data_IF_854250493772
#
_entry.id   IF_854250493772
#
_cell.length_a   1.000
_cell.length_b   1.000
_cell.length_c   1.000
_cell.angle_alpha   90.00
_cell.angle_beta   90.00
_cell.angle_gamma   90.00
#
_symmetry.space_group_name_H-M   'P 1'
#
loop_
_entity.id
_entity.type
_entity.pdbx_description
1 polymer ?
#
# COMPACT_ATOMS: atom_id res chain seq x y z
N UNK A 1 5.86 -27.88 -3.58
CA UNK A 1 6.40 -27.80 -2.82
C UNK A 1 5.69 -26.30 -2.25
N UNK A 2 4.97 -26.49 -0.83
CA UNK A 2 4.34 -26.10 0.15
C UNK A 2 5.01 -25.02 0.50
N UNK A 3 4.53 -23.74 0.42
CA UNK A 3 5.33 -22.59 1.12
C UNK A 3 5.05 -22.20 2.30
N UNK A 4 6.03 -22.65 3.30
CA UNK A 4 5.34 -22.68 4.96
C UNK A 4 5.25 -20.93 5.24
N UNK A 5 4.12 -20.32 6.05
CA UNK A 5 3.97 -19.34 5.86
C UNK A 5 5.13 -18.33 6.94
N UNK A 6 5.69 -17.56 6.29
CA UNK A 6 7.00 -16.73 6.81
C UNK A 6 6.10 -15.07 6.36
N UNK A 7 4.93 -14.84 6.70
CA UNK A 7 4.53 -13.53 7.14
C UNK A 7 3.95 -13.62 8.22
N UNK A 8 4.45 -13.57 9.61
CA UNK A 8 3.99 -13.30 10.90
C UNK A 8 3.57 -11.88 10.85
N UNK A 9 2.48 -10.92 10.93
CA UNK A 9 1.75 -10.21 11.24
C UNK A 9 2.71 -9.05 11.85
N UNK A 10 2.31 -8.26 10.97
CA UNK A 10 3.03 -6.55 11.38
C UNK A 10 1.54 -6.46 12.03
N UNK A 11 1.85 -6.16 13.48
CA UNK A 11 0.37 -5.49 13.75
C UNK A 11 0.93 -3.42 13.98
N UNK A 12 -0.03 -3.11 12.80
CA UNK A 12 -0.57 -2.28 12.05
C UNK A 12 -1.71 -1.85 13.13
N UNK A 13 -2.12 -0.49 14.61
CA UNK A 13 -2.85 -0.10 14.99
C UNK A 13 -3.93 -0.06 13.89
N UNK A 14 -4.92 -0.95 14.01
CA UNK A 14 -6.93 -0.59 13.09
C UNK A 14 -6.68 -1.66 11.95
N UNK A 15 -5.83 -2.23 11.33
CA UNK A 15 -5.91 -2.92 10.47
C UNK A 15 -5.71 -4.96 10.94
N UNK A 16 -7.14 -5.38 10.60
CA UNK A 16 -7.36 -6.75 10.25
C UNK A 16 -7.46 -7.34 9.09
N UNK A 17 -6.23 -8.01 8.64
CA UNK A 17 -6.71 -9.29 7.21
C UNK A 17 -7.76 -10.13 7.76
N UNK A 18 -8.73 -10.13 6.96
CA UNK A 18 -9.95 -11.43 6.95
C UNK A 18 -9.35 -12.81 6.17
N UNK A 19 -9.26 -12.31 5.24
CA UNK A 19 -8.70 -13.12 4.30
C UNK A 19 -7.95 -13.12 3.20
N UNK A 20 -6.65 -13.95 3.11
CA UNK A 20 -5.77 -14.55 2.01
C UNK A 20 -6.38 -14.85 0.75
N UNK A 21 -7.04 -13.83 0.09
CA UNK A 21 -7.18 -14.11 -1.19
C UNK A 21 -5.70 -14.19 -1.62
N UNK A 22 -5.18 -14.87 -2.48
CA UNK A 22 -4.01 -15.49 -3.09
C UNK A 22 -3.95 -14.54 -4.54
N UNK A 23 -4.02 -13.22 -4.56
CA UNK A 23 -3.31 -12.57 -5.46
C UNK A 23 -1.54 -12.36 -4.94
N UNK A 24 -0.84 -12.98 -5.92
CA UNK A 24 0.34 -12.83 -4.94
C UNK A 24 1.41 -11.65 -5.11
N UNK A 25 0.54 -10.37 -5.74
CA UNK A 25 1.10 -9.03 -5.89
C UNK A 25 0.74 -8.42 -4.89
N UNK A 26 -0.96 -8.55 -4.41
CA UNK A 26 -1.66 -7.58 -3.94
C UNK A 26 -2.35 -7.98 -2.78
N UNK A 27 -2.19 -7.14 -1.90
CA UNK A 27 -2.92 -7.83 -0.25
C UNK A 27 -4.09 -6.90 0.21
N UNK A 28 -5.23 -7.37 0.41
CA UNK A 28 -6.53 -6.93 0.84
C UNK A 28 -6.74 -6.44 2.20
N UNK A 29 -7.17 -5.76 2.63
CA UNK A 29 -7.46 -5.81 4.02
C UNK A 29 -8.31 -4.92 4.45
N UNK A 30 -9.19 -4.79 5.80
CA UNK A 30 -10.48 -4.28 6.52
C UNK A 30 -9.88 -3.48 7.58
N UNK A 31 -10.80 -2.21 7.21
CA UNK A 31 -10.00 -0.96 8.42
C UNK A 31 -11.50 -1.28 9.25
N UNK A 32 -10.92 -1.14 10.86
CA UNK A 32 -12.13 -1.08 11.48
C UNK A 32 -11.98 -0.04 13.41
N UNK A 33 -12.56 0.66 13.01
CA UNK A 33 -13.65 1.28 12.07
C UNK A 33 -13.09 1.81 10.86
N UNK A 34 -13.82 1.93 10.03
CA UNK A 34 -14.00 3.09 8.66
C UNK A 34 -13.00 4.31 9.31
N UNK A 35 -12.78 4.62 8.37
CA UNK A 35 -12.03 5.95 7.83
C UNK A 35 -12.64 6.53 7.11
N UNK A 36 -13.20 8.10 7.23
CA UNK A 36 -12.81 9.18 5.90
C UNK A 36 -11.65 8.76 5.29
N UNK A 37 -12.18 9.25 4.18
CA UNK A 37 -10.83 8.98 2.79
C UNK A 37 -9.52 10.59 3.12
N UNK A 38 -9.95 11.51 3.54
CA UNK A 38 -9.34 12.31 4.30
C UNK A 38 -7.77 11.81 4.74
N UNK A 39 -8.71 11.16 6.19
CA UNK A 39 -7.90 11.00 7.40
C UNK A 39 -7.24 9.44 6.89
N UNK A 40 -7.67 8.98 6.06
CA UNK A 40 -6.97 7.43 5.59
C UNK A 40 -5.77 8.19 4.41
N UNK A 41 -5.72 9.07 4.07
CA UNK A 41 -4.75 9.54 2.88
C UNK A 41 -3.46 10.49 3.87
N UNK A 42 -4.18 10.69 4.72
CA UNK A 42 -3.06 11.31 5.91
C UNK A 42 -2.22 10.08 7.04
N UNK A 43 -2.78 9.42 7.18
CA UNK A 43 -2.33 7.89 7.76
C UNK A 43 -1.49 7.14 6.87
N UNK A 44 -2.16 7.43 5.01
CA UNK A 44 -0.92 6.26 4.54
C UNK A 44 0.08 7.48 4.43
N UNK A 45 0.06 8.58 4.39
CA UNK A 45 1.23 9.83 3.89
C UNK A 45 2.18 9.23 5.69
N UNK A 46 1.78 9.10 6.57
CA UNK A 46 2.42 8.59 7.87
C UNK A 46 3.24 7.66 7.68
N UNK A 47 2.51 6.50 7.53
CA UNK A 47 2.99 5.20 7.23
C UNK A 47 4.11 4.95 6.44
N UNK A 48 3.92 5.68 5.02
CA UNK A 48 4.75 5.52 4.38
C UNK A 48 6.01 6.85 4.38
N UNK A 49 6.12 7.85 4.98
CA UNK A 49 6.98 8.97 5.51
C UNK A 49 6.91 9.64 3.94
N UNK A 50 5.93 10.10 3.60
CA UNK A 50 5.59 10.95 2.27
C UNK A 50 4.61 11.97 2.58
N UNK A 51 5.50 13.22 1.54
CA UNK A 51 4.48 14.58 2.39
C UNK A 51 3.44 14.52 0.89
N UNK A 52 3.31 13.57 -0.03
CA UNK A 52 2.68 13.98 -0.90
C UNK A 52 2.22 12.89 -1.94
N UNK A 53 0.67 12.30 -1.84
CA UNK A 53 0.32 11.11 -2.79
C UNK A 53 -0.47 11.71 -3.91
N UNK A 54 -0.64 10.77 -4.56
CA UNK A 54 -1.37 11.59 -5.97
C UNK A 54 -2.72 10.20 -5.75
N UNK A 55 -3.66 11.54 -5.75
CA UNK A 55 -5.43 10.42 -5.22
C UNK A 55 -6.31 10.38 -7.06
N UNK A 56 -6.57 9.29 -7.57
CA UNK A 56 -7.48 9.31 -8.67
C UNK A 56 -8.49 8.66 -7.97
N UNK A 57 -9.62 9.47 -8.20
CA UNK A 57 -10.96 9.41 -7.44
C UNK A 57 -11.69 10.89 -7.80
N UNK A 58 -13.27 10.91 -7.86
CA UNK A 58 -14.05 11.92 -7.98
C UNK A 58 -13.61 13.20 -6.62
N UNK A 59 -13.80 14.27 -6.93
CA UNK A 59 -13.43 15.79 -6.05
C UNK A 59 -14.49 15.75 -4.89
N UNK A 60 -15.81 15.26 -5.47
CA UNK A 60 -16.69 14.59 -4.24
C UNK A 60 -16.39 13.53 -3.46
N UNK A 61 -15.27 12.60 -3.61
CA UNK A 61 -15.33 11.12 -2.99
C UNK A 61 -14.07 11.78 -1.58
N UNK A 62 -13.63 12.64 -1.71
CA UNK A 62 -12.37 13.60 -0.59
C UNK A 62 -13.51 14.17 0.38
N UNK A 63 -14.71 14.45 -0.16
CA UNK A 63 -15.51 15.10 1.17
C UNK A 63 -16.19 14.07 1.58
N UNK A 64 -17.12 12.84 1.48
CA UNK A 64 -17.61 12.42 2.01
C UNK A 64 -17.38 10.70 1.64
N UNK A 65 -16.65 10.07 1.43
CA UNK A 65 -16.44 8.56 1.21
C UNK A 65 -15.33 8.14 2.39
N UNK A 66 -16.26 7.02 3.08
CA UNK A 66 -15.38 6.69 4.14
C UNK A 66 -14.97 5.17 3.22
N UNK A 67 -13.65 5.04 3.93
CA UNK A 67 -12.47 3.33 3.30
C UNK A 67 -13.01 2.21 4.84
N UNK A 68 -13.26 1.65 4.19
CA UNK A 68 -12.94 0.32 5.07
C UNK A 68 -12.34 -0.85 4.48
N UNK A 69 -12.79 -1.43 3.36
CA UNK A 69 -11.59 -1.91 2.46
C UNK A 69 -10.75 -2.01 1.33
N UNK A 70 -9.64 -2.00 1.82
CA UNK A 70 -8.37 -1.10 1.11
C UNK A 70 -7.80 -2.44 0.53
N UNK A 71 -7.07 -2.55 -0.67
CA UNK A 71 -5.87 -3.23 -1.45
C UNK A 71 -4.71 -2.27 -1.84
N UNK A 72 -3.50 -3.22 -0.73
CA UNK A 72 -2.38 -2.70 -1.03
C UNK A 72 -1.67 -2.84 -1.91
N UNK A 73 -0.96 -2.27 -3.30
CA UNK A 73 -0.18 -2.95 -3.89
C UNK A 73 1.11 -2.45 -4.27
N UNK A 74 2.69 -3.02 -3.82
CA UNK A 74 3.71 -2.01 -3.39
C UNK A 74 4.29 -1.78 -4.72
N UNK A 75 5.12 -1.23 -5.05
CA UNK A 75 5.74 -0.79 -6.20
C UNK A 75 5.31 -0.58 -7.09
N UNK A 76 5.24 -0.65 -8.53
CA UNK A 76 5.04 0.00 -10.02
C UNK A 76 3.45 -1.11 -9.80
N UNK A 77 1.87 -0.17 -10.36
CA UNK A 77 1.07 -1.16 -10.50
C UNK A 77 1.22 -1.62 -11.72
N UNK A 78 0.24 -2.83 -11.74
CA UNK A 78 0.27 -4.05 -12.86
C UNK A 78 -1.29 -3.56 -12.80
N UNK A 79 -1.50 -2.59 -14.14
CA UNK A 79 -2.43 -3.12 -14.80
C UNK A 79 -3.73 -4.65 -14.86
N UNK A 80 -2.69 -5.20 -15.37
CA UNK A 80 -3.38 -6.91 -15.25
C UNK A 80 -4.61 -7.29 -14.40
N UNK A 81 -4.04 -6.28 -12.74
CA UNK A 81 -5.11 -6.25 -11.48
C UNK A 81 -6.38 -5.85 -11.92
N UNK A 82 -6.06 -4.75 -12.31
CA UNK A 82 -7.57 -4.08 -12.56
C UNK A 82 -8.98 -5.51 -12.67
N UNK A 83 -8.77 -6.45 -13.70
CA UNK A 83 -9.50 -6.70 -13.87
C UNK A 83 -9.79 -7.78 -12.95
N UNK A 84 -9.32 -7.87 -11.07
CA UNK A 84 -9.56 -8.83 -10.66
C UNK A 84 -10.13 -7.78 -9.15
N UNK A 85 -9.73 -6.54 -9.48
CA UNK A 85 -10.62 -5.66 -8.90
C UNK A 85 -12.01 -5.41 -8.59
N UNK A 86 -12.74 -6.68 -7.50
CA UNK A 86 -14.07 -6.27 -7.53
C UNK A 86 -14.52 -4.82 -7.03
N UNK A 87 -16.16 -4.41 -6.90
CA UNK A 87 -16.24 -3.64 -6.23
C UNK A 87 -16.24 -3.14 -4.66
N UNK A 88 -16.24 -4.29 -4.12
CA UNK A 88 -15.91 -4.25 -2.47
C UNK A 88 -14.39 -3.23 -2.44
N UNK A 89 -14.11 -3.33 -2.90
CA UNK A 89 -12.43 -2.75 -2.85
C UNK A 89 -12.55 -0.89 -2.93
N UNK A 90 -12.81 -0.23 -1.47
CA UNK A 90 -12.98 1.39 -1.30
C UNK A 90 -11.92 1.82 -2.01
N UNK A 91 -10.63 1.75 -1.56
CA UNK A 91 -9.76 2.26 -2.48
C UNK A 91 -7.90 1.23 -2.60
N UNK A 92 -7.24 1.64 -3.46
CA UNK A 92 -5.78 1.38 -3.72
C UNK A 92 -4.80 2.03 -3.14
N UNK A 93 -3.94 1.40 -2.96
CA UNK A 93 -2.56 2.01 -2.44
C UNK A 93 -1.73 1.86 -2.94
N UNK A 94 -0.88 2.01 -4.06
CA UNK A 94 0.14 1.50 -4.58
C UNK A 94 1.35 3.01 -4.98
N UNK A 95 2.13 2.31 -5.98
CA UNK A 95 3.29 3.39 -6.77
C UNK A 95 3.31 3.07 -7.89
N UNK A 96 4.03 4.70 -9.09
CA UNK A 96 3.97 4.72 -9.95
C UNK A 96 2.64 4.07 -11.27
N UNK A 97 1.87 4.99 -10.92
CA UNK A 97 0.08 4.43 -11.56
C UNK A 97 0.57 5.43 -12.82
N UNK A 98 0.46 4.67 -13.93
CA UNK A 98 0.43 5.42 -14.80
C UNK A 98 -0.86 6.17 -15.15
N UNK A 99 -0.85 7.03 -16.39
CA UNK A 99 -1.99 7.84 -16.39
C UNK A 99 -3.03 7.08 -17.24
N UNK A 100 -3.03 6.11 -18.34
CA UNK A 100 -3.96 5.83 -18.92
C UNK A 100 -4.55 4.92 -17.68
N UNK A 101 -4.01 3.80 -17.01
CA UNK A 101 -4.71 3.21 -16.18
C UNK A 101 -5.41 3.74 -14.69
N UNK A 102 -5.46 5.22 -14.60
CA UNK A 102 -5.62 5.92 -13.82
C UNK A 102 -7.21 6.46 -13.71
N UNK A 103 -7.61 7.09 -15.61
CA UNK A 103 -8.16 7.15 -16.30
C UNK A 103 -9.15 6.22 -15.92
N UNK A 104 -8.70 4.67 -16.45
CA UNK A 104 -9.60 3.42 -16.45
C UNK A 104 -9.98 3.02 -15.09
N UNK A 105 -9.41 3.64 -14.07
CA UNK A 105 -9.62 3.75 -12.41
C UNK A 105 -11.00 4.69 -12.51
N UNK A 106 -10.88 5.64 -12.61
CA UNK A 106 -11.65 6.64 -12.54
C UNK A 106 -13.09 6.32 -13.36
N UNK A 107 -13.09 5.95 -14.48
CA UNK A 107 -13.80 5.20 -15.31
C UNK A 107 -15.03 4.28 -14.70
N UNK A 108 -13.88 3.37 -14.21
CA UNK A 108 -15.01 2.05 -13.16
C UNK A 108 -14.61 2.73 -11.98
N UNK A 109 -14.66 4.08 -11.62
CA UNK A 109 -15.26 4.38 -9.94
C UNK A 109 -14.44 3.68 -8.68
N UNK A 110 -13.29 3.12 -9.02
CA UNK A 110 -11.88 2.93 -8.17
C UNK A 110 -11.68 4.07 -7.86
N UNK A 111 -10.99 4.14 -6.70
CA UNK A 111 -10.12 5.09 -5.81
C UNK A 111 -9.15 4.23 -5.72
N UNK A 112 -8.04 5.18 -5.87
CA UNK A 112 -6.65 4.93 -5.84
C UNK A 112 -5.47 6.05 -4.90
N UNK A 113 -4.90 5.77 -3.96
CA UNK A 113 -3.50 6.64 -3.61
C UNK A 113 -1.90 5.98 -4.75
N UNK A 114 -1.59 6.85 -5.12
CA UNK A 114 -0.08 6.56 -5.17
C UNK A 114 0.54 7.25 -4.65
N UNK A 115 1.58 6.40 -3.95
CA UNK A 115 2.28 7.23 -3.00
C UNK A 115 3.71 6.95 -3.34
N UNK A 116 3.99 6.69 -4.59
CA UNK A 116 5.46 6.16 -5.10
C UNK A 116 6.03 4.92 -5.16
N UNK A 117 6.95 4.68 -6.25
CA UNK A 117 7.08 3.08 -5.95
C UNK A 117 8.19 2.77 -4.69
N UNK A 118 9.11 3.86 -4.57
CA UNK A 118 10.19 3.78 -3.61
C UNK A 118 9.55 3.76 -2.21
N UNK A 119 8.54 4.45 -2.17
CA UNK A 119 7.70 4.58 -0.50
C UNK A 119 7.31 3.55 0.21
N UNK A 120 6.49 3.01 -1.16
CA UNK A 120 5.96 1.48 -1.20
C UNK A 120 6.42 0.51 -0.56
N UNK A 121 7.81 0.17 -0.95
CA UNK A 121 8.66 -0.94 -0.81
C UNK A 121 9.42 -0.44 -0.02
N UNK A 122 10.47 0.67 0.32
CA UNK A 122 11.05 0.32 1.39
C UNK A 122 10.72 0.38 2.83
N UNK A 123 9.34 0.34 3.17
CA UNK A 123 8.90 0.22 4.58
C UNK A 123 9.43 -1.34 5.08
N UNK A 124 9.79 -2.18 3.94
CA UNK A 124 10.18 -3.99 4.00
C UNK A 124 11.66 -3.65 4.68
N UNK A 125 12.87 -2.57 4.33
CA UNK A 125 13.90 -2.47 4.64
C UNK A 125 14.12 -2.86 6.28
N UNK A 126 13.48 -2.11 6.96
CA UNK A 126 13.76 -1.79 8.70
C UNK A 126 12.89 -3.32 9.13
N UNK A 127 11.90 -3.93 8.47
CA UNK A 127 11.15 -4.77 8.86
C UNK A 127 11.76 -6.27 9.09
N UNK A 128 12.71 -6.36 7.82
CA UNK A 128 13.52 -7.35 7.47
C UNK A 128 14.97 -7.14 7.90
N UNK A 129 15.19 -6.23 8.15
CA UNK A 129 16.40 -6.14 9.29
C UNK A 129 16.55 -6.38 10.59
N UNK A 130 15.01 -5.64 11.53
CA UNK A 130 14.65 -6.48 12.49
C UNK A 130 14.53 -8.06 12.58
N UNK A 131 13.68 -8.64 11.68
CA UNK A 131 13.47 -9.95 11.60
C UNK A 131 14.72 -11.07 11.03
N UNK A 132 15.72 -10.35 10.99
CA UNK A 132 17.07 -10.92 10.80
C UNK A 132 17.77 -10.62 11.83
N UNK A 133 18.12 -9.90 12.81
CA UNK A 133 18.48 -9.84 13.86
C UNK A 133 17.82 -10.22 14.75
N UNK A 134 16.37 -10.90 15.03
CA UNK A 134 15.83 -11.48 15.91
C UNK A 134 16.59 -12.94 15.66
N UNK A 135 16.25 -13.78 14.44
CA UNK A 135 16.62 -14.71 13.94
C UNK A 135 17.77 -15.06 14.19
N UNK A 136 18.92 -14.39 13.60
CA UNK A 136 20.33 -14.24 13.48
C UNK A 136 21.19 -13.34 14.25
N UNK A 137 20.88 -13.46 15.90
CA UNK A 137 21.89 -12.71 16.57
C UNK A 137 23.32 -12.46 16.70
N UNK A 138 23.77 -13.55 15.70
CA UNK A 138 25.15 -13.03 15.35
C UNK A 138 25.69 -12.56 14.27
N UNK A 139 24.79 -11.84 13.14
CA UNK A 139 24.85 -10.93 11.98
C UNK A 139 25.15 -9.49 12.69
N UNK A 140 26.17 -9.08 11.49
CA UNK A 140 25.65 -7.57 12.00
C UNK A 140 24.83 -7.24 10.75
N UNK A 141 23.54 -6.74 10.85
CA UNK A 141 22.53 -6.51 10.00
C UNK A 141 22.37 -5.12 9.74
N UNK A 142 22.92 -4.24 8.96
CA UNK A 142 22.51 -3.09 8.71
C UNK A 142 21.66 -2.85 7.80
N UNK A 143 20.52 -2.12 8.33
CA UNK A 143 19.11 -2.19 8.22
C UNK A 143 18.94 -0.89 7.86
N UNK A 144 20.39 0.10 7.08
CA UNK A 144 19.73 1.59 6.66
C UNK A 144 20.36 1.49 5.03
N UNK A 145 19.89 1.83 4.21
CA UNK A 145 19.74 2.08 2.65
C UNK A 145 19.89 3.45 2.38
N UNK A 146 20.87 4.33 2.74
CA UNK A 146 20.44 5.55 1.81
C UNK A 146 20.64 5.59 0.22
N UNK A 147 18.97 5.58 -0.17
CA UNK A 147 18.47 5.07 -1.26
C UNK A 147 19.03 6.58 -2.27
N UNK A 148 19.34 6.89 -3.39
CA UNK A 148 19.14 7.53 -4.11
C UNK A 148 18.01 7.77 -4.61
N UNK A 149 17.14 9.05 -4.25
CA UNK A 149 16.16 10.05 -4.43
C UNK A 149 16.11 10.49 -5.87
N UNK A 150 15.76 9.40 -7.12
CA UNK A 150 16.07 9.97 -8.52
C UNK A 150 15.03 11.39 -9.38
N UNK A 151 13.57 11.67 -7.79
CA UNK A 151 13.15 12.37 -8.43
C UNK A 151 13.34 13.51 -7.24
N UNK A 152 13.05 14.79 -7.19
CA UNK A 152 13.30 15.56 -6.53
C UNK A 152 11.58 16.50 -6.72
N UNK A 153 10.64 16.61 -6.00
CA UNK A 153 9.58 17.35 -5.77
C UNK A 153 10.15 18.67 -5.46
N UNK A 154 9.72 19.90 -6.73
CA UNK A 154 9.74 21.18 -6.64
C UNK A 154 8.27 21.84 -6.48
#
# INVERSE_FOLDING_TARGET
IRNAGYMKRIPSPGIHLEHEEYYSLAKTGILKPPLKLTDFIEHVKQALNVDHVRFVGKAEDLRNKEISKVMVFSGSFDEDILHYVNQEIDIIVTGDLKHHTAIEMLEKGICALDAGHFSTENIIVPVLAKMLKEKFPELDVIGKFDAIKPFILC
#
